data_IF_942045183762
#
_entry.id   IF_942045183762
#
_cell.length_a   1.000
_cell.length_b   1.000
_cell.length_c   1.000
_cell.angle_alpha   90.00
_cell.angle_beta   90.00
_cell.angle_gamma   90.00
#
_symmetry.space_group_name_H-M   'P 1'
#
loop_
_entity.id
_entity.type
_entity.pdbx_description
1 polymer ?
#
# COMPACT_ATOMS: atom_id res chain seq x y z
N UNK A 1 -12.12 15.87 -5.47
CA UNK A 1 -12.15 14.02 -5.79
C UNK A 1 -11.00 13.65 -6.92
N UNK A 2 -11.30 13.99 -7.82
CA UNK A 2 -10.40 13.61 -9.24
C UNK A 2 -9.42 14.97 -9.00
N UNK A 3 -9.36 15.56 -8.52
CA UNK A 3 -7.81 16.57 -8.34
C UNK A 3 -7.24 16.38 -7.18
N UNK A 4 -7.70 15.16 -6.50
CA UNK A 4 -6.41 15.01 -5.60
C UNK A 4 -5.88 13.27 -5.86
N UNK A 5 -6.44 13.28 -6.60
CA UNK A 5 -5.44 11.35 -7.95
C UNK A 5 -4.37 11.68 -7.83
N UNK A 6 -4.16 13.00 -8.38
CA UNK A 6 -2.66 13.17 -9.09
C UNK A 6 -1.90 13.52 -7.74
N UNK A 7 -2.23 13.40 -6.54
CA UNK A 7 -1.21 13.88 -5.29
C UNK A 7 -0.65 12.48 -4.98
N UNK A 8 -1.39 11.36 -5.19
CA UNK A 8 -1.29 9.74 -4.67
C UNK A 8 -0.76 9.00 -6.01
N UNK A 9 -0.33 9.28 -7.11
CA UNK A 9 0.79 8.79 -8.10
C UNK A 9 2.24 9.48 -7.87
N UNK A 10 2.99 8.34 -7.57
CA UNK A 10 4.52 8.66 -7.22
C UNK A 10 4.78 8.69 -8.49
N UNK A 11 4.91 10.32 -8.55
CA UNK A 11 5.84 10.96 -9.43
C UNK A 11 6.77 10.91 -9.43
N UNK A 12 7.56 10.25 -10.09
CA UNK A 12 9.34 9.58 -10.65
C UNK A 12 9.59 8.72 -10.68
N UNK A 13 10.38 8.12 -10.97
CA UNK A 13 11.40 6.88 -10.84
C UNK A 13 12.09 6.26 -9.36
N UNK A 14 11.70 7.16 -8.51
CA UNK A 14 12.33 7.41 -7.26
C UNK A 14 13.16 6.31 -6.57
N UNK A 15 12.79 5.08 -7.21
CA UNK A 15 14.06 3.73 -7.23
C UNK A 15 15.35 3.98 -8.18
N UNK A 16 14.90 4.91 -8.90
CA UNK A 16 16.35 5.01 -9.61
C UNK A 16 17.37 6.21 -9.28
N UNK A 17 16.65 7.69 -9.18
CA UNK A 17 16.60 8.87 -9.12
C UNK A 17 17.75 8.99 -7.77
N UNK A 18 16.61 8.57 -6.80
CA UNK A 18 16.39 8.92 -5.04
C UNK A 18 17.19 7.72 -4.44
N UNK A 19 16.62 6.63 -4.70
CA UNK A 19 17.42 5.29 -3.78
C UNK A 19 18.09 4.62 -3.89
N UNK A 20 19.60 4.60 -3.48
CA UNK A 20 20.47 3.91 -3.99
C UNK A 20 20.66 2.53 -3.79
N UNK A 21 20.36 2.41 -2.61
CA UNK A 21 20.48 0.81 -2.13
C UNK A 21 18.78 -0.56 -2.38
N UNK A 22 17.84 0.71 -2.76
CA UNK A 22 17.42 0.13 -3.12
C UNK A 22 16.16 -0.10 -4.56
N UNK A 23 16.36 -1.60 -5.26
CA UNK A 23 16.10 -1.73 -6.48
C UNK A 23 14.49 -2.29 -7.00
N UNK A 24 14.19 -1.84 -7.88
CA UNK A 24 12.79 -2.13 -8.35
C UNK A 24 12.11 -4.09 -7.56
N UNK A 25 13.24 -4.56 -8.14
CA UNK A 25 12.65 -6.10 -7.63
C UNK A 25 12.56 -5.94 -6.13
N UNK A 26 13.17 -5.65 -5.41
CA UNK A 26 13.02 -5.95 -3.85
C UNK A 26 11.67 -5.12 -3.21
N UNK A 27 11.53 -3.82 -4.04
CA UNK A 27 10.28 -3.33 -3.99
C UNK A 27 9.07 -4.10 -3.99
N UNK A 28 9.11 -4.98 -5.57
CA UNK A 28 8.12 -6.22 -5.49
C UNK A 28 8.48 -7.55 -4.45
N UNK A 29 9.09 -8.01 -4.17
CA UNK A 29 9.44 -8.89 -3.56
C UNK A 29 8.45 -8.76 -2.11
N UNK A 30 8.75 -7.22 -2.10
CA UNK A 30 8.44 -6.84 -0.35
C UNK A 30 6.61 -6.26 -0.55
N UNK A 31 6.50 -6.10 -1.86
CA UNK A 31 4.90 -5.90 -2.10
C UNK A 31 3.97 -6.80 -2.23
N UNK A 32 4.84 -7.76 -2.76
CA UNK A 32 4.52 -9.06 -2.45
C UNK A 32 3.96 -10.09 -1.49
N UNK A 33 4.67 -10.00 -0.52
CA UNK A 33 4.87 -10.48 0.84
C UNK A 33 3.91 -9.27 1.57
N UNK A 34 3.27 -8.45 0.95
CA UNK A 34 2.57 -7.38 1.78
C UNK A 34 1.35 -8.00 1.88
N UNK A 35 0.84 -8.75 -0.10
CA UNK A 35 -0.11 -9.01 -0.34
C UNK A 35 -0.49 -10.67 0.39
N UNK A 36 0.07 -10.96 0.26
CA UNK A 36 0.25 -12.60 1.62
C UNK A 36 -0.30 -12.32 2.86
N UNK A 37 0.35 -11.73 3.72
CA UNK A 37 0.06 -10.91 4.64
C UNK A 37 -1.84 -10.26 4.64
N UNK A 38 -1.92 -9.65 3.88
CA UNK A 38 -3.35 -9.18 3.57
C UNK A 38 -4.42 -10.28 3.34
N UNK A 39 -3.61 -11.33 2.99
CA UNK A 39 -4.84 -12.45 2.09
C UNK A 39 -4.94 -13.05 3.52
N UNK A 40 -3.69 -13.82 4.04
CA UNK A 40 -3.66 -14.49 5.32
C UNK A 40 -4.67 -13.90 6.70
N UNK A 41 -4.27 -12.43 6.43
CA UNK A 41 -5.45 -11.81 7.91
C UNK A 41 -6.76 -11.57 7.58
N UNK A 42 -7.15 -12.19 6.05
CA UNK A 42 -8.65 -11.60 5.27
C UNK A 42 -8.77 -10.04 5.71
N UNK A 43 -7.88 -9.45 4.96
CA UNK A 43 -7.91 -7.98 5.12
C UNK A 43 -8.98 -7.33 4.38
N UNK A 44 -9.89 -6.08 4.33
CA UNK A 44 -10.66 -5.45 3.77
C UNK A 44 -9.79 -5.05 2.55
N UNK A 45 -10.48 -5.48 1.31
CA UNK A 45 -9.58 -5.14 0.22
C UNK A 45 -9.08 -3.96 -0.36
N UNK A 46 -9.15 -2.53 0.48
CA UNK A 46 -8.03 -1.25 0.68
C UNK A 46 -6.68 -1.34 1.56
N UNK A 47 -6.89 -2.10 2.32
CA UNK A 47 -5.78 -1.99 3.16
C UNK A 47 -4.54 -2.45 2.55
N UNK A 48 -4.04 -3.38 1.72
CA UNK A 48 -2.87 -3.52 0.33
C UNK A 48 -2.90 -2.47 -0.32
N UNK A 49 -3.41 -1.95 -1.42
CA UNK A 49 -3.67 -0.42 -1.94
C UNK A 49 -2.72 1.11 -1.41
N UNK A 50 -3.63 0.91 -0.05
CA UNK A 50 -3.26 2.07 1.07
C UNK A 50 -1.61 1.92 1.61
N UNK A 51 -1.45 0.31 1.93
CA UNK A 51 -0.16 0.44 2.13
C UNK A 51 0.93 0.27 1.42
N UNK A 52 0.69 0.06 0.51
CA UNK A 52 1.36 0.10 -0.80
C UNK A 52 1.34 1.94 -1.06
N UNK A 53 0.78 2.41 -1.24
CA UNK A 53 0.47 4.06 -1.68
C UNK A 53 1.77 4.38 -0.41
N UNK A 54 1.47 4.16 0.85
CA UNK A 54 2.17 4.67 2.24
C UNK A 54 3.88 4.45 1.75
N UNK A 55 4.37 3.23 1.23
CA UNK A 55 5.11 2.81 0.92
C UNK A 55 5.95 3.65 0.36
N UNK A 56 5.23 3.72 -1.28
CA UNK A 56 5.60 4.32 -2.24
C UNK A 56 6.33 5.53 -2.01
N UNK A 57 5.05 6.61 -1.62
CA UNK A 57 5.06 7.79 -1.31
C UNK A 57 6.40 8.30 -0.03
N UNK A 58 5.94 7.43 1.63
CA UNK A 58 7.38 7.10 2.35
C UNK A 58 9.08 6.97 1.19
N UNK A 59 9.32 6.44 0.26
CA UNK A 59 9.83 5.84 -0.49
C UNK A 59 10.62 7.42 -1.56
N UNK A 60 9.96 8.11 -2.05
CA UNK A 60 9.54 9.65 -2.25
C UNK A 60 10.63 10.21 -1.87
N UNK A 61 10.35 10.57 -0.12
CA UNK A 61 10.70 11.39 0.39
C UNK A 61 11.87 11.00 1.58
N UNK A 62 11.96 9.65 1.96
CA UNK A 62 13.30 9.16 2.80
C UNK A 62 14.20 8.06 2.16
N UNK A 63 15.28 8.27 1.91
CA UNK A 63 16.49 7.49 1.68
C UNK A 63 16.64 5.83 2.86
N UNK A 64 16.29 5.02 3.10
CA UNK A 64 16.51 3.96 3.02
C UNK A 64 17.49 3.17 2.88
N UNK A 65 18.09 1.76 3.98
CA UNK A 65 18.42 0.75 3.08
C UNK A 65 17.73 -0.18 3.05
N UNK A 66 18.51 -1.10 2.34
CA UNK A 66 17.49 -2.52 1.89
C UNK A 66 16.66 -3.17 2.86
N UNK A 67 17.99 -3.27 4.08
CA UNK A 67 17.45 -3.73 5.45
C UNK A 67 16.51 -3.23 6.08
N UNK A 68 15.89 -2.30 5.98
CA UNK A 68 14.83 -1.23 6.23
C UNK A 68 13.45 -1.48 6.14
N UNK A 69 13.62 -2.18 4.64
CA UNK A 69 12.76 -2.11 3.28
C UNK A 69 11.19 -2.93 3.99
N UNK A 70 11.92 -4.22 4.64
CA UNK A 70 11.00 -5.14 5.40
C UNK A 70 10.39 -4.18 6.53
N UNK A 71 10.86 -3.78 7.01
CA UNK A 71 10.16 -2.87 8.68
C UNK A 71 9.83 -1.56 8.14
N UNK A 72 9.81 -0.69 6.88
CA UNK A 72 9.20 0.35 6.76
C UNK A 72 7.44 -0.35 6.16
N UNK A 73 7.61 -1.25 4.93
CA UNK A 73 6.85 -2.09 4.82
C UNK A 73 5.52 -2.08 5.88
N UNK A 74 5.98 -2.96 6.91
CA UNK A 74 5.61 -3.71 7.77
C UNK A 74 4.78 -2.49 8.74
N UNK A 75 5.34 -1.40 8.58
CA UNK A 75 4.74 -0.18 9.28
C UNK A 75 3.61 0.48 8.40
N UNK A 76 3.89 0.59 7.16
CA UNK A 76 2.72 0.74 6.39
C UNK A 76 1.53 -0.13 6.66
N UNK A 77 2.04 -1.45 6.52
CA UNK A 77 0.91 -2.37 6.57
C UNK A 77 -0.15 -1.76 8.31
N UNK A 78 0.54 -1.72 9.29
CA UNK A 78 0.09 -1.07 10.51
C UNK A 78 -0.65 0.12 10.44
N UNK A 79 -0.36 1.13 10.07
CA UNK A 79 -1.01 1.91 9.57
C UNK A 79 -1.99 2.13 8.69
N UNK A 80 -1.95 1.61 8.03
CA UNK A 80 -3.06 0.83 6.68
C UNK A 80 -4.32 0.03 7.17
N UNK A 81 -3.63 -0.71 8.15
CA UNK A 81 -4.87 -1.95 8.94
C UNK A 81 -5.39 -1.12 9.93
N UNK A 82 -4.62 0.66 10.49
CA UNK A 82 -5.50 1.08 11.48
C UNK A 82 -6.64 2.33 11.30
N UNK A 83 -5.98 2.14 9.49
CA UNK A 83 -7.19 3.39 8.55
C UNK A 83 -8.59 3.01 8.06
N UNK A 84 -8.38 1.51 7.16
CA UNK A 84 -8.98 1.09 6.67
C UNK A 84 -9.94 -0.31 7.38
N UNK A 85 -9.34 -0.65 8.63
CA UNK A 85 -10.37 -1.58 9.19
C UNK A 85 -11.05 -1.43 10.53
N UNK A 86 -11.88 -1.88 11.07
CA UNK A 86 -12.39 -1.96 12.37
C UNK A 86 -11.65 -3.03 13.57
N UNK A 87 -10.42 -4.44 12.84
CA UNK A 87 -9.29 -4.27 13.78
C UNK A 87 -8.13 -4.65 13.58
N UNK A 88 -7.13 -3.51 13.47
CA UNK A 88 -5.94 -3.05 12.85
C UNK A 88 -4.89 -4.68 13.72
N UNK A 89 -4.29 -4.40 12.58
CA UNK A 89 -2.82 -5.16 13.50
C UNK A 89 -2.34 -4.79 14.88
N UNK A 90 -1.74 -5.96 15.62
CA UNK A 90 -0.99 -5.64 16.63
C UNK A 90 0.42 -5.83 15.95
N UNK A 91 1.37 -5.13 16.28
CA UNK A 91 2.75 -4.91 16.61
C UNK A 91 3.41 -6.30 16.60
N UNK A 92 3.12 -7.07 17.64
CA UNK A 92 2.98 -8.55 17.89
C UNK A 92 3.03 -9.62 16.65
N UNK A 93 1.48 -9.33 16.02
CA UNK A 93 1.56 -10.38 14.89
C UNK A 93 2.34 -10.08 13.50
N UNK A 94 2.55 -8.62 13.35
CA UNK A 94 3.07 -8.30 12.33
C UNK A 94 4.84 -8.37 12.33
N UNK A 95 5.16 -8.21 14.08
CA UNK A 95 6.59 -9.07 14.07
C UNK A 95 6.73 -10.99 13.71
N UNK A 96 5.35 -11.63 14.26
CA UNK A 96 5.39 -12.95 13.85
C UNK A 96 5.72 -13.00 12.30
N UNK A 97 4.83 -12.36 11.26
CA UNK A 97 4.79 -12.62 10.11
C UNK A 97 6.68 -11.93 9.47
N UNK A 98 7.18 -10.71 9.74
CA UNK A 98 8.40 -10.99 9.92
C UNK A 98 9.70 -11.61 10.26
N UNK A 99 8.91 -12.67 10.87
CA UNK A 99 9.79 -13.96 11.25
C UNK A 99 10.90 -13.47 12.65
N UNK A 100 10.19 -12.63 13.27
CA UNK A 100 10.77 -11.64 14.00
C UNK A 100 11.91 -10.84 13.34
N UNK A 101 12.10 -11.10 12.31
CA UNK A 101 13.63 -9.75 11.87
C UNK A 101 13.25 -8.71 12.49
N UNK A 102 12.16 -8.18 12.36
CA UNK A 102 11.53 -6.39 13.37
C UNK A 102 10.84 -7.06 14.72
N UNK A 103 11.22 -5.99 15.93
CA UNK A 103 10.63 -5.59 16.74
C UNK A 103 9.59 -5.01 16.49
N UNK A 104 8.73 -5.38 17.83
CA UNK A 104 7.20 -4.66 18.19
C UNK A 104 7.83 -3.15 18.23
N UNK A 105 9.08 -2.82 18.51
CA UNK A 105 9.29 -1.48 19.20
C UNK A 105 9.84 -0.44 17.85
N UNK A 106 10.59 -1.29 17.14
CA UNK A 106 10.96 -0.79 16.10
C UNK A 106 9.72 -0.72 15.03
N UNK A 107 8.83 -1.23 14.62
CA UNK A 107 7.54 -0.88 14.03
C UNK A 107 6.77 0.23 14.57
N UNK A 108 6.87 0.55 15.97
CA UNK A 108 6.05 1.97 16.54
C UNK A 108 6.98 2.89 16.23
N UNK A 109 8.08 2.91 16.53
CA UNK A 109 8.93 3.72 15.71
C UNK A 109 8.90 4.19 14.30
N UNK A 110 8.73 3.07 13.80
CA UNK A 110 8.53 3.78 12.29
C UNK A 110 7.26 3.81 11.99
N UNK A 111 6.46 3.30 12.69
CA UNK A 111 4.78 4.10 12.41
C UNK A 111 5.59 5.62 12.67
N UNK A 112 5.80 6.29 14.03
CA UNK A 112 5.73 7.62 13.96
C UNK A 112 6.71 8.07 12.82
N UNK A 113 7.68 7.62 12.65
CA UNK A 113 8.31 8.28 11.34
C UNK A 113 7.52 8.42 9.99
N UNK A 114 6.70 7.24 9.48
CA UNK A 114 6.26 7.37 8.68
C UNK A 114 5.22 8.68 8.55
N UNK A 115 4.80 8.40 9.69
CA UNK A 115 3.38 9.51 9.99
C UNK A 115 4.04 10.82 9.83
N UNK A 116 5.64 11.08 10.37
CA UNK A 116 5.75 12.35 10.82
C UNK A 116 6.22 12.97 9.27
N UNK A 117 6.94 11.87 8.54
CA UNK A 117 7.41 12.58 7.06
C UNK A 117 6.57 12.40 5.87
N UNK A 118 5.36 12.15 5.80
CA UNK A 118 4.19 12.17 5.25
C UNK A 118 3.20 13.10 5.59
N UNK A 119 3.57 14.26 6.83
CA UNK A 119 3.05 15.21 7.02
C UNK A 119 1.66 14.73 7.76
N UNK A 120 1.37 13.72 8.37
CA UNK A 120 0.03 13.02 8.67
C UNK A 120 -1.06 13.23 7.09
N UNK A 121 -0.82 13.43 6.21
CA UNK A 121 -1.18 12.66 4.84
C UNK A 121 -1.37 11.81 4.74
N UNK A 122 -1.82 10.86 5.51
CA UNK A 122 -2.23 8.80 5.69
C UNK A 122 -3.38 9.23 4.61
N UNK A 123 -4.47 10.01 4.52
CA UNK A 123 -5.65 9.36 4.17
C UNK A 123 -5.69 10.05 2.43
N UNK A 124 -5.13 8.74 1.70
CA UNK A 124 -4.84 8.61 -0.05
C UNK A 124 -6.36 8.59 -0.15
N UNK A 125 -6.88 9.44 -1.14
CA UNK A 125 -7.78 9.05 -1.44
C UNK A 125 -7.76 7.29 -2.77
N UNK A 126 -8.33 6.50 -2.44
CA UNK A 126 -7.97 5.94 -2.83
C UNK A 126 -9.06 5.65 -4.01
N UNK A 127 -8.35 4.34 -5.18
CA UNK A 127 -9.53 4.45 -6.30
C UNK A 127 -11.05 3.54 -5.96
N UNK A 128 -10.71 2.88 -4.80
CA UNK A 128 -12.12 2.13 -4.40
C UNK A 128 -13.12 3.20 -3.78
N UNK A 129 -12.78 4.22 -3.16
CA UNK A 129 -13.57 5.25 -2.53
C UNK A 129 -14.49 5.69 -3.88
N UNK A 130 -14.18 6.05 -4.94
CA UNK A 130 -14.12 6.30 -6.25
C UNK A 130 -15.20 4.72 -7.33
N UNK A 131 -14.59 3.36 -7.11
CA UNK A 131 -15.48 2.36 -7.41
C UNK A 131 -16.10 2.39 -6.68
N UNK A 132 -16.71 2.49 -5.14
CA UNK A 132 -18.09 2.41 -4.78
C UNK A 132 -19.05 3.19 -5.35
N UNK A 133 -18.95 4.54 -5.85
CA UNK A 133 -19.69 5.59 -6.62
C UNK A 133 -20.31 5.49 -7.69
N UNK A 134 -19.03 4.60 -8.53
CA UNK A 134 -19.30 4.12 -9.94
C UNK A 134 -19.94 3.22 -10.26
N UNK A 135 -19.89 2.30 -9.29
CA UNK A 135 -20.71 0.71 -9.34
C UNK A 135 -22.18 1.32 -8.60
N UNK A 136 -22.34 2.10 -8.08
CA UNK A 136 -23.53 2.40 -7.35
C UNK A 136 -24.32 3.30 -8.90
N UNK A 137 -23.20 4.38 -9.60
CA UNK A 137 -24.58 4.47 -10.61
C UNK A 137 -24.63 3.93 -11.82
N UNK A 138 -24.21 2.41 -12.07
CA UNK A 138 -24.05 1.55 -13.18
C UNK A 138 -25.48 0.88 -13.09
N UNK A 139 -25.97 0.86 -14.41
CA UNK A 139 -27.75 -0.08 -14.22
C UNK A 139 -26.87 -1.78 -14.64
N UNK A 140 -25.89 -2.20 -14.53
CA UNK A 140 -25.98 -3.57 -14.14
C UNK A 140 -25.69 -4.21 -12.90
N UNK A 141 -26.79 -4.75 -12.38
CA UNK A 141 -26.72 -5.23 -11.19
C UNK A 141 -27.08 -6.85 -10.61
N UNK A 142 -26.58 -7.68 -11.14
CA UNK A 142 -27.27 -9.22 -11.14
C UNK A 142 -26.02 -9.34 -9.91
N UNK A 143 -24.58 -8.80 -10.77
CA UNK A 143 -23.56 -9.57 -9.35
C UNK A 143 -21.94 -9.30 -9.02
N UNK A 144 -22.90 -7.53 -8.99
CA UNK A 144 -22.23 -6.33 -7.79
C UNK A 144 -20.94 -6.97 -7.22
N UNK A 145 -20.98 -8.31 -6.22
CA UNK A 145 -20.19 -8.82 -5.46
C UNK A 145 -18.59 -9.12 -6.32
N UNK A 146 -19.35 -10.34 -7.59
CA UNK A 146 -17.94 -10.87 -8.05
C UNK A 146 -17.27 -9.41 -9.05
N UNK A 147 -18.12 -8.65 -9.63
CA UNK A 147 -17.35 -7.20 -10.09
C UNK A 147 -16.89 -6.73 -9.02
N UNK A 148 -16.73 -6.03 -7.64
CA UNK A 148 -16.34 -5.74 -7.05
C UNK A 148 -14.95 -6.67 -6.62
N UNK A 149 -15.14 -7.64 -6.62
CA UNK A 149 -13.68 -9.03 -6.27
C UNK A 149 -12.55 -8.65 -7.43
N UNK A 150 -13.31 -8.74 -9.01
CA UNK A 150 -12.46 -8.63 -10.11
C UNK A 150 -11.69 -7.53 -10.11
N UNK A 151 -12.85 -6.38 -9.92
CA UNK A 151 -12.08 -4.76 -9.90
C UNK A 151 -11.01 -4.74 -8.57
N UNK A 152 -10.82 -5.40 -7.00
CA UNK A 152 -9.87 -5.04 -6.51
C UNK A 152 -8.79 -6.19 -6.87
N UNK A 153 -9.18 -7.47 -7.07
CA UNK A 153 -7.90 -8.01 -7.87
C UNK A 153 -7.56 -7.44 -8.68
N UNK A 154 -7.72 -6.90 -9.96
CA UNK A 154 -6.88 -5.92 -10.87
C UNK A 154 -5.98 -4.67 -10.09
N UNK A 155 -6.90 -3.65 -9.46
CA UNK A 155 -6.00 -2.86 -8.25
C UNK A 155 -4.80 -3.67 -7.60
N UNK A 156 -5.07 -5.10 -6.85
CA UNK A 156 -3.82 -5.56 -6.48
C UNK A 156 -2.71 -5.59 -7.44
N UNK A 157 -3.35 -6.39 -8.59
CA UNK A 157 -2.52 -6.53 -9.89
C UNK A 157 -1.72 -5.51 -10.20
N UNK A 158 -2.35 -4.19 -10.32
CA UNK A 158 -1.89 -2.74 -10.78
C UNK A 158 -0.74 -2.56 -9.66
N UNK A 159 -0.69 -3.10 -7.85
CA UNK A 159 -0.15 -2.58 -7.42
C UNK A 159 1.48 -3.48 -7.22
N UNK A 160 1.32 -4.76 -7.61
CA UNK A 160 1.71 -5.56 -7.49
C UNK A 160 2.95 -5.79 -9.39
N UNK A 161 2.56 -5.39 -10.22
CA UNK A 161 2.77 -5.27 -11.65
C UNK A 161 3.44 -3.65 -11.91
N UNK A 162 4.48 -3.37 -11.17
CA UNK A 162 4.49 -2.40 -11.15
C UNK A 162 4.59 -1.28 -11.99
N UNK A 163 4.55 -0.26 -12.18
CA UNK A 163 4.68 1.43 -12.84
C UNK A 163 4.30 1.29 -14.76
N UNK A 164 4.59 0.40 -15.08
CA UNK A 164 3.81 0.06 -16.35
C UNK A 164 2.70 0.12 -16.98
N UNK A 165 1.62 -0.15 -15.90
CA UNK A 165 0.00 0.17 -16.49
C UNK A 165 -0.49 1.34 -16.37
N UNK A 166 0.36 2.20 -15.65
CA UNK A 166 0.05 3.57 -15.96
C UNK A 166 0.79 4.89 -17.11
N UNK A 167 1.73 3.97 -17.65
CA UNK A 167 1.90 4.59 -18.95
C UNK A 167 1.34 3.85 -20.33
N UNK A 168 0.33 3.20 -20.20
CA UNK A 168 0.00 2.18 -21.53
C UNK A 168 -1.38 3.72 -21.90
N UNK A 169 -1.06 5.02 -22.62
CA UNK A 169 -2.17 5.84 -23.37
C UNK A 169 -1.06 5.33 -24.60
N UNK A 170 -1.75 4.51 -25.09
CA UNK A 170 -2.07 5.31 -26.81
C UNK A 170 -3.23 5.02 -27.27
#
# INVERSE_FOLDING_TARGET
MLDVEHRYVPKIDYLCDFQEDIKPFMRNVVTIWMLEVCEDQQCEGQVYPMAINLLDRFLCVCVISRTQLQLAATACLLIASKTRQTRAFSTSLLSLYTNHSVSPEDIRDWELLIVSKLKWDLIGINGHDFASHIIARSPWTADHALLKNHAFTLIALGCTGGIKFLVIRY
#
